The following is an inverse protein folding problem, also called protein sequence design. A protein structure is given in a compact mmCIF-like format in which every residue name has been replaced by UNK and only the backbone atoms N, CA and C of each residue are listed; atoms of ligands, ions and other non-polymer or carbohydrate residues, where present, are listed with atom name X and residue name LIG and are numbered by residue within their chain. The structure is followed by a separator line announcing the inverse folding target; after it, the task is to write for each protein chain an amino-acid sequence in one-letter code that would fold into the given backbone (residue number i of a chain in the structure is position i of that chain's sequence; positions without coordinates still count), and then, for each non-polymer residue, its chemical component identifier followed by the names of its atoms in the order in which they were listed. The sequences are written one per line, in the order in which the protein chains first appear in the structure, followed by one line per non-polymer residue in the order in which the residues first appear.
data_IF_220107920095
#
_entry.id   IF_220107920095
#
_cell.length_a   1.000
_cell.length_b   1.000
_cell.length_c   1.000
_cell.angle_alpha   90.00
_cell.angle_beta   90.00
_cell.angle_gamma   90.00
#
_symmetry.space_group_name_H-M   'P 1'
#
loop_
_entity.id
_entity.type
_entity.pdbx_description
1 polymer ?
#
# COMPACT_ATOMS: atom_id res chain seq x y z
N UNK A 1 13.22 14.05 12.15
CA UNK A 1 13.32 12.45 11.87
C UNK A 1 12.21 12.03 11.05
N UNK A 2 12.29 11.30 9.66
CA UNK A 2 10.76 10.94 8.80
C UNK A 2 9.73 10.29 10.03
N UNK A 3 8.77 10.98 9.55
CA UNK A 3 7.54 10.28 10.59
C UNK A 3 6.68 8.67 10.00
N UNK A 4 6.90 8.19 8.45
CA UNK A 4 6.43 7.42 8.12
C UNK A 4 6.74 5.91 8.54
N UNK A 5 6.01 5.05 8.41
CA UNK A 5 6.23 3.47 9.05
C UNK A 5 7.06 2.77 8.04
N UNK A 6 7.54 2.95 7.21
CA UNK A 6 8.24 1.84 5.89
C UNK A 6 9.72 2.77 6.27
N UNK A 7 10.09 3.95 5.92
CA UNK A 7 11.01 4.42 5.83
C UNK A 7 10.98 5.70 6.64
N UNK A 8 10.73 5.62 7.97
CA UNK A 8 10.86 6.44 9.12
C UNK A 8 10.97 6.32 10.42
N UNK A 9 10.89 6.80 11.72
CA UNK A 9 11.08 6.40 12.85
C UNK A 9 9.73 5.75 13.40
N UNK A 10 8.56 5.89 12.50
CA UNK A 10 7.32 5.39 12.80
C UNK A 10 7.14 3.70 12.72
N UNK A 11 7.94 3.04 11.93
CA UNK A 11 8.18 1.97 11.91
C UNK A 11 9.45 1.37 13.03
N UNK A 12 10.23 1.94 13.31
CA UNK A 12 11.19 1.67 14.84
C UNK A 12 10.05 1.88 16.07
N UNK A 13 9.40 2.65 16.29
CA UNK A 13 8.47 2.21 17.53
C UNK A 13 7.50 1.57 17.85
N UNK A 14 6.81 1.35 16.46
CA UNK A 14 5.75 0.78 16.43
C UNK A 14 6.29 -0.97 16.70
N UNK A 15 7.32 -1.20 15.47
CA UNK A 15 8.24 -2.73 16.34
C UNK A 15 8.88 -2.83 17.31
N UNK A 16 9.24 -1.72 18.60
CA UNK A 16 10.02 -1.75 19.91
C UNK A 16 8.93 -2.03 20.37
N UNK A 17 7.27 -1.27 20.38
CA UNK A 17 6.65 -1.66 21.39
C UNK A 17 5.92 -2.44 20.59
N UNK A 18 5.93 -3.43 19.95
CA UNK A 18 5.22 -4.73 19.79
C UNK A 18 5.80 -5.55 20.24
N UNK A 19 7.38 -5.41 19.91
CA UNK A 19 7.89 -6.46 20.58
C UNK A 19 8.03 -6.34 22.40
N UNK A 20 8.17 -5.41 23.20
CA UNK A 20 8.54 -5.13 24.09
C UNK A 20 6.75 -5.70 24.89
N UNK A 21 5.72 -5.39 24.17
CA UNK A 21 4.50 -5.97 24.55
C UNK A 21 4.61 -7.83 24.62
N UNK A 22 5.07 -8.48 23.65
CA UNK A 22 5.14 -9.78 23.18
C UNK A 22 5.98 -10.26 24.81
N UNK A 23 6.64 -9.62 25.39
CA UNK A 23 7.83 -9.63 26.12
C UNK A 23 7.44 -9.38 27.70
N UNK A 24 5.88 -8.92 27.02
CA UNK A 24 5.60 -8.56 28.78
C UNK A 24 6.17 -7.52 29.68
N UNK A 25 6.72 -6.65 28.91
CA UNK A 25 7.55 -5.73 29.54
C UNK A 25 6.59 -4.66 29.07
N UNK A 26 6.36 -3.95 30.57
CA UNK A 26 5.28 -2.44 30.40
C UNK A 26 6.25 -1.72 29.55
N UNK A 27 7.35 -0.88 29.42
CA UNK A 27 7.90 -0.21 28.61
C UNK A 27 7.50 -0.18 27.34
N UNK A 28 6.86 -0.65 26.69
CA UNK A 28 6.01 -0.84 25.55
C UNK A 28 5.43 0.76 25.50
N UNK A 29 5.00 1.24 26.23
CA UNK A 29 4.39 2.56 26.36
C UNK A 29 5.60 3.77 25.97
N UNK A 30 6.71 4.02 26.03
CA UNK A 30 7.68 4.60 25.62
C UNK A 30 7.47 4.69 24.41
N UNK A 31 8.05 3.86 23.80
CA UNK A 31 7.90 3.54 21.70
C UNK A 31 6.33 4.02 22.01
N UNK A 32 5.10 3.85 22.24
CA UNK A 32 3.85 4.66 21.84
C UNK A 32 3.68 5.49 21.49
N UNK A 33 4.30 6.44 22.93
CA UNK A 33 4.53 7.56 23.17
C UNK A 33 5.48 8.57 21.81
N UNK A 34 6.84 7.83 21.73
CA UNK A 34 7.17 7.97 20.54
C UNK A 34 6.65 8.44 19.47
N UNK A 35 6.14 6.74 19.09
CA UNK A 35 5.37 6.88 17.78
C UNK A 35 4.43 8.45 17.65
N UNK A 36 3.49 8.47 18.77
CA UNK A 36 2.09 9.27 18.99
C UNK A 36 2.99 10.94 18.65
N UNK A 37 4.08 11.09 19.19
CA UNK A 37 4.50 12.28 19.07
C UNK A 37 4.58 12.32 17.69
N UNK A 38 4.95 11.70 16.48
CA UNK A 38 5.23 12.04 15.66
C UNK A 38 4.35 12.61 14.23
N UNK A 39 3.01 13.00 15.09
CA UNK A 39 1.86 13.30 14.29
C UNK A 39 2.11 15.05 14.03
N UNK A 40 3.13 15.37 14.82
CA UNK A 40 3.06 16.60 14.90
C UNK A 40 4.27 17.53 13.73
N UNK A 41 4.66 15.85 13.31
CA UNK A 41 5.75 16.26 11.90
C UNK A 41 4.48 16.17 11.12
N UNK A 42 3.41 15.11 11.08
CA UNK A 42 2.82 14.79 9.54
C UNK A 42 1.20 15.81 9.61
N UNK A 43 1.24 16.86 10.57
CA UNK A 43 -0.51 17.59 10.22
C UNK A 43 -0.20 19.12 9.69
N UNK A 44 1.08 19.94 9.68
CA UNK A 44 1.30 20.46 8.80
C UNK A 44 0.86 20.45 7.35
N UNK A 45 0.51 20.59 6.60
CA UNK A 45 0.27 20.87 5.29
C UNK A 45 1.40 19.93 4.23
N UNK A 46 2.79 20.78 4.15
CA UNK A 46 3.49 20.51 3.77
C UNK A 46 4.58 20.25 4.79
N UNK A 47 5.26 18.82 4.77
CA UNK A 47 6.35 18.95 5.67
C UNK A 47 7.71 18.01 4.85
N UNK A 48 7.29 17.55 3.92
CA UNK A 48 8.51 17.23 2.87
C UNK A 48 8.28 18.35 1.83
N UNK A 49 9.20 18.66 1.08
CA UNK A 49 9.67 19.25 -0.19
C UNK A 49 9.22 18.19 -1.36
N UNK A 50 9.61 16.59 -1.74
CA UNK A 50 9.44 15.84 -2.14
C UNK A 50 7.58 16.01 -2.27
N UNK A 51 6.90 15.98 -1.60
CA UNK A 51 5.40 15.32 -1.44
C UNK A 51 5.62 14.70 0.00
N UNK A 52 4.11 14.82 0.79
CA UNK A 52 4.25 14.69 2.07
C UNK A 52 3.11 13.65 2.50
N UNK A 53 2.50 12.94 1.54
CA UNK A 53 1.23 12.22 1.62
C UNK A 53 1.68 10.59 1.16
N UNK A 54 2.60 9.67 0.52
CA UNK A 54 2.34 8.50 -0.29
C UNK A 54 2.99 7.39 1.23
N UNK A 55 3.15 6.33 0.60
CA UNK A 55 3.23 5.25 1.95
C UNK A 55 4.74 5.08 2.65
N UNK A 56 5.55 5.51 1.96
CA UNK A 56 6.45 5.03 2.22
C UNK A 56 7.49 6.62 3.69
N UNK A 57 7.34 7.46 3.12
CA UNK A 57 8.02 8.63 3.82
C UNK A 57 6.64 9.87 4.12
N UNK A 58 6.20 9.93 4.18
CA UNK A 58 4.29 10.28 3.76
C UNK A 58 3.36 10.01 4.75
N UNK A 59 2.43 10.86 4.62
CA UNK A 59 1.06 10.68 6.25
C UNK A 59 0.44 9.15 5.99
N UNK A 60 0.25 8.34 4.79
CA UNK A 60 -0.78 7.63 4.89
C UNK A 60 0.98 6.33 5.36
N UNK A 61 1.94 6.17 5.24
CA UNK A 61 3.03 5.54 5.43
C UNK A 61 2.48 5.66 7.65
N UNK A 62 2.63 6.73 7.68
CA UNK A 62 2.31 7.07 9.32
C UNK A 62 0.77 7.11 9.81
N UNK A 63 -0.12 7.09 8.88
CA UNK A 63 -1.56 6.21 9.37
C UNK A 63 -1.59 4.62 9.41
N UNK A 64 -0.90 4.19 7.97
CA UNK A 64 -0.65 2.45 8.26
C UNK A 64 -0.06 1.96 9.73
N UNK A 65 1.21 2.82 9.74
CA UNK A 65 1.77 2.31 11.29
C UNK A 65 0.50 2.20 12.57
N UNK A 66 -0.19 3.39 12.39
CA UNK A 66 -1.36 3.39 13.45
C UNK A 66 -2.18 2.65 13.37
N UNK A 67 -2.34 2.44 12.37
CA UNK A 67 -3.54 0.55 12.20
C UNK A 67 -2.92 -0.57 12.31
N UNK A 68 -1.37 -0.80 11.92
CA UNK A 68 -0.36 -1.62 12.39
C UNK A 68 -0.68 -1.86 14.07
N UNK A 69 -0.26 -0.70 14.58
CA UNK A 69 -0.61 -0.79 16.29
C UNK A 69 -1.49 -1.29 16.58
N UNK A 70 -3.29 -0.84 16.00
CA UNK A 70 -4.07 -1.01 16.23
C UNK A 70 -5.11 -2.77 16.19
N UNK A 71 -4.40 -2.68 14.90
CA UNK A 71 -4.69 -4.76 14.75
C UNK A 71 -3.75 -5.13 15.75
N UNK A 72 -2.89 -5.55 15.81
CA UNK A 72 -1.74 -6.20 16.68
C UNK A 72 -1.91 -6.18 18.27
N UNK A 73 -1.76 -4.89 18.54
CA UNK A 73 -1.84 -4.62 20.17
C UNK A 73 -3.75 -4.11 20.68
N UNK A 74 -4.30 -4.09 19.74
CA UNK A 74 -5.66 -3.66 20.17
C UNK A 74 -5.51 -2.21 20.87
N UNK A 75 -4.47 -1.11 20.46
CA UNK A 75 -4.30 -0.11 21.10
C UNK A 75 -4.53 0.88 20.05
N UNK A 76 -5.27 1.86 20.26
CA UNK A 76 -5.24 3.28 19.17
C UNK A 76 -4.59 3.73 20.18
N UNK A 77 -3.49 4.38 19.04
CA UNK A 77 -2.38 5.24 19.56
C UNK A 77 -2.25 6.72 19.38
N UNK A 78 -3.11 6.97 18.61
CA UNK A 78 -3.68 8.42 17.96
C UNK A 78 -5.16 8.36 18.48
N UNK A 79 -5.11 10.20 18.95
CA UNK A 79 -6.68 10.40 19.69
C UNK A 79 -7.52 10.56 17.63
N UNK A 80 -8.77 10.59 17.96
CA UNK A 80 -9.73 11.36 16.93
C UNK A 80 -9.19 12.37 16.17
N UNK A 81 -9.02 13.52 17.15
CA UNK A 81 -8.84 14.90 16.54
C UNK A 81 -7.23 14.89 15.87
N UNK A 82 -6.71 13.88 16.18
CA UNK A 82 -5.41 13.72 15.22
C UNK A 82 -5.18 13.01 14.33
N UNK A 83 -6.36 11.88 13.94
CA UNK A 83 -6.24 11.48 13.09
C UNK A 83 -7.23 12.02 12.03
N UNK A 84 -7.98 13.32 12.96
CA UNK A 84 -8.91 13.96 11.85
C UNK A 84 -8.37 15.04 11.28
N UNK A 85 -7.41 15.54 11.82
CA UNK A 85 -6.04 16.41 11.56
C UNK A 85 -4.94 15.89 10.53
N UNK A 86 -4.73 14.47 10.60
CA UNK A 86 -4.00 13.91 9.13
C UNK A 86 -4.48 13.64 8.27
N UNK A 87 -6.14 13.26 8.20
CA UNK A 87 -6.81 13.05 7.09
C UNK A 87 -7.13 14.14 6.36
N UNK A 88 -7.68 15.53 7.24
CA UNK A 88 -8.02 16.49 6.38
C UNK A 88 -6.74 16.96 5.90
N UNK A 89 -5.52 17.04 6.22
CA UNK A 89 -3.74 17.98 5.68
C UNK A 89 -3.94 16.41 4.07
N UNK A 90 -4.10 15.40 4.04
CA UNK A 90 -4.13 14.51 3.29
C UNK A 90 -4.98 15.05 1.96
N UNK A 91 -6.42 15.58 3.10
CA UNK A 91 -7.66 15.73 1.82
C UNK A 91 -6.95 17.33 1.15
N UNK A 92 -6.72 18.57 2.04
CA UNK A 92 -6.25 19.63 1.72
C UNK A 92 -5.60 19.13 0.58
N UNK A 93 -4.09 18.90 1.00
CA UNK A 93 -3.07 18.37 -0.09
C UNK A 93 -3.34 18.21 -1.20
N UNK A 94 -4.60 17.22 -1.68
CA UNK A 94 -4.74 16.60 -2.83
C UNK A 94 -5.67 17.58 -3.54
N UNK A 95 -6.48 18.45 -2.69
CA UNK A 95 -7.19 19.03 -3.96
C UNK A 95 -6.39 20.39 -4.17
N UNK A 96 -5.42 20.82 -3.42
CA UNK A 96 -4.50 22.14 -3.32
C UNK A 96 -3.99 21.64 -5.07
N UNK A 97 -3.14 19.79 -5.24
CA UNK A 97 -2.38 20.02 -6.11
C UNK A 97 -3.14 20.03 -7.23
N UNK A 98 -3.76 19.21 -7.15
CA UNK A 98 -5.15 19.08 -8.34
C UNK A 98 -5.28 20.36 -8.87
N UNK A 99 -6.01 21.50 -7.89
CA UNK A 99 -6.07 22.68 -8.28
C UNK A 99 -5.20 23.70 -9.07
N UNK A 100 -3.80 23.52 -8.68
CA UNK A 100 -2.92 24.11 -8.74
C UNK A 100 -2.10 23.79 -10.35
N UNK A 101 -2.74 21.92 -10.19
CA UNK A 101 -2.35 21.36 -11.98
C UNK A 101 -3.31 21.64 -12.72
N UNK A 102 -4.27 21.90 -12.50
CA UNK A 102 -5.79 22.07 -13.45
C UNK A 102 -6.34 20.79 -13.83
N UNK A 103 -6.41 19.59 -12.64
CA UNK A 103 -6.55 18.31 -13.00
C UNK A 103 -8.19 18.59 -12.75
N UNK A 104 -8.94 17.32 -14.17
CA UNK A 104 -10.24 17.32 -14.29
C UNK A 104 -10.86 16.56 -12.76
N UNK A 105 -9.81 15.84 -11.63
CA UNK A 105 -10.23 15.44 -10.57
C UNK A 105 -10.05 15.92 -9.57
N UNK A 106 -10.89 15.58 -8.66
CA UNK A 106 -10.49 16.75 -7.15
C UNK A 106 -9.52 16.17 -6.51
N UNK A 107 -8.50 14.84 -6.68
CA UNK A 107 -7.49 14.54 -5.26
C UNK A 107 -6.45 13.88 -5.85
N UNK A 108 -5.62 14.77 -6.18
CA UNK A 108 -4.23 13.99 -6.86
C UNK A 108 -2.89 14.30 -6.13
N UNK A 109 -2.06 13.48 -6.37
CA UNK A 109 -0.75 14.01 -5.71
C UNK A 109 1.05 13.58 -6.42
N UNK A 110 1.64 13.99 -5.67
CA UNK A 110 3.39 14.09 -6.38
C UNK A 110 3.87 13.38 -5.61
N UNK A 111 4.87 12.75 -5.90
CA UNK A 111 6.14 12.38 -4.90
C UNK A 111 7.52 12.80 -6.24
N UNK A 112 8.52 13.15 -5.48
CA UNK A 112 8.98 14.11 -6.35
C UNK A 112 8.44 15.05 -7.86
N UNK A 113 7.96 15.47 -8.47
CA UNK A 113 6.89 16.18 -9.28
C UNK A 113 6.33 15.26 -10.29
N UNK A 114 6.28 13.27 -9.75
CA UNK A 114 5.81 12.50 -10.20
C UNK A 114 4.28 12.30 -9.58
N UNK A 115 3.55 11.93 -10.98
CA UNK A 115 2.21 11.52 -10.47
C UNK A 115 1.84 9.72 -10.50
N UNK A 116 2.52 9.05 -9.15
CA UNK A 116 2.22 7.98 -9.22
C UNK A 116 1.10 6.93 -9.09
N UNK A 117 0.63 6.05 -9.60
CA UNK A 117 -0.32 5.21 -9.47
C UNK A 117 -0.07 4.15 -8.26
N UNK A 118 0.92 3.57 -8.10
CA UNK A 118 1.07 2.46 -7.65
C UNK A 118 1.06 2.69 -6.42
N UNK A 119 1.11 1.40 -5.26
CA UNK A 119 1.22 1.20 -3.63
C UNK A 119 2.04 1.89 -2.79
N UNK A 120 3.63 2.04 -3.31
CA UNK A 120 4.71 2.68 -2.48
C UNK A 120 4.54 3.85 -3.06
N UNK A 121 4.83 4.93 -3.66
CA UNK A 121 4.69 6.42 -3.82
C UNK A 121 3.26 7.09 -4.36
N UNK A 122 2.27 6.48 -4.36
CA UNK A 122 1.10 7.11 -5.56
C UNK A 122 -0.06 6.82 -5.10
N UNK A 123 -1.10 6.77 -5.54
CA UNK A 123 -2.18 7.26 -5.15
C UNK A 123 -3.05 5.97 -4.69
N UNK A 124 -2.59 4.72 -4.89
CA UNK A 124 -3.23 3.90 -4.42
C UNK A 124 -3.25 3.37 -3.18
N UNK A 125 -2.06 3.95 -2.60
CA UNK A 125 -1.69 3.50 -0.57
C UNK A 125 -2.09 4.27 -0.27
N UNK A 126 -2.28 6.20 -0.66
CA UNK A 126 -3.74 7.39 -0.26
C UNK A 126 -4.63 6.84 0.22
N UNK A 127 -5.22 7.03 -1.24
CA UNK A 127 -6.76 6.29 -1.05
C UNK A 127 -7.08 5.07 -0.31
N UNK A 128 -5.51 4.29 0.16
CA UNK A 128 -6.24 3.12 0.72
C UNK A 128 -6.51 3.36 2.03
N UNK A 129 -5.69 4.55 2.85
CA UNK A 129 -5.35 4.79 4.31
C UNK A 129 -6.74 5.92 4.28
N UNK A 130 -6.72 6.70 3.32
CA UNK A 130 -8.00 7.39 3.90
C UNK A 130 -9.80 6.63 4.20
N UNK A 131 -9.78 5.46 2.72
CA UNK A 131 -10.72 4.52 3.64
C UNK A 131 -10.77 4.03 4.43
N UNK A 132 -9.48 3.26 4.60
CA UNK A 132 -9.12 3.05 6.24
C UNK A 132 -9.80 3.83 7.59
N UNK A 133 -9.96 5.05 7.19
CA UNK A 133 -10.20 6.19 8.21
C UNK A 133 -11.15 6.46 8.33
N UNK A 134 -12.22 6.26 6.92
CA UNK A 134 -13.66 6.88 6.65
C UNK A 134 -14.17 7.77 7.82
N UNK A 135 -14.32 7.01 8.47
CA UNK A 135 -15.20 7.53 9.75
C UNK A 135 -14.86 9.43 10.63
N UNK A 136 -13.32 8.95 10.34
CA UNK A 136 -13.27 10.27 10.30
C UNK A 136 -13.23 11.58 9.43
N UNK A 137 -13.69 11.28 8.22
CA UNK A 137 -14.15 12.17 6.76
C UNK A 137 -15.10 12.81 7.17
N UNK A 138 -15.25 14.09 6.81
CA UNK A 138 -16.66 14.49 6.68
C UNK A 138 -16.98 13.92 5.40
N UNK A 139 -18.57 13.84 5.45
CA UNK A 139 -19.72 13.22 4.01
C UNK A 139 -18.71 14.27 2.62
N UNK A 140 -18.74 15.06 2.42
CA UNK A 140 -18.46 16.04 1.23
C UNK A 140 -17.10 15.11 0.86
N UNK A 141 -15.73 15.23 1.82
CA UNK A 141 -14.33 14.57 1.98
C UNK A 141 -14.72 12.76 1.76
N UNK A 142 -15.30 12.44 1.68
CA UNK A 142 -15.68 10.80 1.63
C UNK A 142 -15.86 10.49 0.26
N UNK A 143 -16.90 11.10 -0.14
CA UNK A 143 -17.51 11.32 -1.71
C UNK A 143 -16.12 12.03 -2.64
N UNK A 144 -15.09 12.46 -2.52
CA UNK A 144 -13.94 12.97 -3.11
C UNK A 144 -13.42 11.78 -3.07
N UNK A 145 -12.83 11.08 -1.76
CA UNK A 145 -12.36 10.00 -2.02
C UNK A 145 -12.66 8.92 -2.75
N UNK A 146 -13.61 8.55 -2.75
CA UNK A 146 -15.06 7.44 -3.80
C UNK A 146 -14.89 7.71 -4.98
N UNK A 147 -14.96 8.93 -5.66
CA UNK A 147 -14.84 9.26 -7.14
C UNK A 147 -13.32 9.30 -7.46
N UNK A 148 -12.25 9.62 -6.44
CA UNK A 148 -10.83 8.93 -6.52
C UNK A 148 -10.22 7.60 -7.25
N UNK A 149 -11.41 7.03 -6.14
CA UNK A 149 -11.26 5.08 -6.60
C UNK A 149 -11.41 5.03 -7.96
N UNK A 150 -12.88 5.62 -7.94
CA UNK A 150 -13.43 5.12 -9.09
C UNK A 150 -12.41 5.62 -10.30
N UNK A 151 -11.20 7.14 -10.16
CA UNK A 151 -11.18 7.64 -11.42
C UNK A 151 -9.41 6.50 -11.02
N UNK A 152 -8.92 5.98 -10.48
CA UNK A 152 -7.62 5.25 -10.24
C UNK A 152 -8.58 3.51 -10.99
N UNK A 153 -9.78 3.41 -11.42
CA UNK A 153 -9.75 2.39 -11.68
C UNK A 153 -10.18 2.08 -12.94
N UNK A 154 -10.32 3.54 -13.66
CA UNK A 154 -10.36 3.62 -15.24
C UNK A 154 -8.86 3.99 -15.76
N UNK A 155 -7.94 4.13 -14.76
CA UNK A 155 -6.05 4.44 -15.71
C UNK A 155 -6.03 2.44 -15.96
N UNK A 156 -6.97 1.80 -15.70
CA UNK A 156 -6.50 0.21 -15.82
C UNK A 156 -5.99 0.43 -17.25
N UNK A 157 -4.74 -0.34 -17.65
CA UNK A 157 -4.49 -0.65 -18.63
C UNK A 157 -4.18 -2.45 -18.92
N UNK A 158 -4.87 -3.14 -19.75
CA UNK A 158 -4.87 -4.30 -20.27
C UNK A 158 -4.25 -5.05 -18.65
N UNK A 159 -5.75 -5.01 -17.35
CA UNK A 159 -5.54 -6.01 -16.59
C UNK A 159 -4.61 -5.14 -15.36
N UNK A 160 -3.62 -4.38 -16.02
CA UNK A 160 -2.28 -3.59 -15.08
C UNK A 160 -2.47 -2.25 -14.83
N UNK A 161 -1.48 -1.30 -13.99
CA UNK A 161 -1.83 0.16 -13.88
C UNK A 161 -0.25 0.77 -14.19
N UNK A 162 -0.29 1.77 -15.27
CA UNK A 162 0.96 2.16 -15.21
C UNK A 162 1.75 3.02 -14.12
N UNK A 163 2.98 3.17 -13.52
CA UNK A 163 3.75 3.52 -12.93
C UNK A 163 3.36 5.11 -12.49
N UNK A 164 2.53 6.01 -13.70
CA UNK A 164 2.55 6.99 -13.27
C UNK A 164 1.60 7.77 -14.30
N UNK A 165 0.66 8.94 -13.87
CA UNK A 165 -0.50 8.87 -14.67
C UNK A 165 0.08 9.42 -16.27
N UNK A 166 -0.75 8.84 -17.16
CA UNK A 166 -0.68 9.56 -18.26
C UNK A 166 0.40 8.93 -18.97
N UNK A 167 1.63 7.87 -18.31
CA UNK A 167 1.82 6.65 -19.34
C UNK A 167 0.98 5.89 -19.81
N UNK A 168 1.61 5.10 -21.00
CA UNK A 168 1.27 4.04 -21.29
C UNK A 168 1.93 2.78 -20.95
N UNK A 169 1.15 1.42 -21.00
CA UNK A 169 2.18 0.16 -20.73
C UNK A 169 2.98 -0.21 -21.27
N UNK A 170 3.92 -0.47 -21.69
CA UNK A 170 4.95 -0.77 -22.83
C UNK A 170 5.10 -2.79 -22.63
N UNK A 171 4.50 -3.46 -23.89
CA UNK A 171 5.17 -4.84 -22.87
C UNK A 171 6.22 -5.19 -22.64
N UNK A 172 7.33 -4.79 -23.15
CA UNK A 172 8.78 -4.99 -22.43
C UNK A 172 9.15 -3.99 -21.56
N UNK A 173 8.29 -3.05 -20.46
CA UNK A 173 8.79 -2.47 -19.05
C UNK A 173 7.52 -2.65 -18.31
N UNK A 174 6.79 -3.40 -18.51
CA UNK A 174 5.45 -3.37 -17.93
C UNK A 174 6.05 -4.43 -16.68
N UNK A 175 5.67 -3.05 -15.92
CA UNK A 175 5.67 -3.75 -14.22
C UNK A 175 4.71 -4.29 -13.78
N UNK A 176 4.79 -5.26 -12.87
CA UNK A 176 3.78 -5.85 -12.31
C UNK A 176 4.45 -6.63 -10.76
N UNK A 177 4.62 -5.01 -9.80
CA UNK A 177 5.36 -5.23 -8.58
C UNK A 177 4.16 -4.58 -7.87
N UNK A 178 4.71 -4.57 -6.71
CA UNK A 178 3.24 -4.42 -5.21
C UNK A 178 3.91 -2.72 -5.28
N UNK A 179 4.70 -1.87 -5.71
CA UNK A 179 5.30 -0.55 -5.98
C UNK A 179 4.45 -0.10 -6.52
N UNK A 180 4.59 -0.66 -8.00
CA UNK A 180 4.01 -0.08 -9.43
C UNK A 180 3.42 -1.31 -10.11
N UNK A 181 1.91 -1.13 -10.30
CA UNK A 181 1.19 -2.42 -10.83
C UNK A 181 0.27 -2.92 -10.37
N UNK A 182 -0.61 -3.73 -10.94
CA UNK A 182 -1.45 -4.86 -10.51
C UNK A 182 -1.26 -5.35 -9.19
N UNK A 183 -0.30 -5.63 -8.55
CA UNK A 183 -0.47 -6.23 -7.31
C UNK A 183 -0.35 -5.76 -6.32
N UNK A 184 0.24 -4.22 -6.67
CA UNK A 184 0.12 -2.91 -5.43
C UNK A 184 -1.19 -2.49 -4.80
N UNK A 185 -2.09 -2.17 -6.29
CA UNK A 185 -3.39 -1.29 -6.60
C UNK A 185 -4.28 -2.48 -6.32
N UNK A 186 -4.50 -3.88 -6.20
CA UNK A 186 -5.15 -4.59 -5.62
C UNK A 186 -5.64 -4.38 -4.37
N UNK A 187 -4.76 -3.93 -3.32
CA UNK A 187 -4.64 -3.98 -2.13
C UNK A 187 -5.91 -2.59 -1.49
N UNK A 188 -6.09 -1.44 -2.41
CA UNK A 188 -7.02 -0.68 -2.46
C UNK A 188 -8.24 -1.25 -3.09
N UNK A 189 -8.21 -1.84 -3.80
CA UNK A 189 -10.25 -2.55 -4.60
C UNK A 189 -10.07 -3.54 -3.58
N UNK A 190 -9.37 -4.09 -2.74
CA UNK A 190 -10.03 -5.11 -1.98
C UNK A 190 -10.62 -4.50 -0.73
N UNK A 191 -9.98 -3.24 -0.14
CA UNK A 191 -10.75 -2.98 0.81
C UNK A 191 -11.67 -1.69 0.80
N UNK A 192 -11.62 -1.33 -0.33
CA UNK A 192 -12.99 -0.50 -1.34
C UNK A 192 -14.31 -1.16 -1.18
N UNK A 193 -14.28 -3.19 -1.56
CA UNK A 193 -14.73 -3.96 -1.78
C UNK A 193 -15.19 -4.20 -0.05
N UNK A 194 -14.32 -4.33 1.08
CA UNK A 194 -15.05 -4.52 1.99
C UNK A 194 -15.53 -3.66 2.80
N UNK A 195 -15.70 -2.50 2.22
CA UNK A 195 -16.49 -1.37 2.84
C UNK A 195 -18.00 -1.51 2.21
N UNK A 196 -17.73 -1.26 0.57
CA UNK A 196 -18.93 -1.31 0.21
C UNK A 196 -20.15 -2.12 -0.79
N UNK A 197 -18.97 -3.63 -0.81
CA UNK A 197 -19.42 -4.70 -1.39
C UNK A 197 -19.85 -4.44 -3.09
N UNK A 198 -19.55 -3.92 -3.66
CA UNK A 198 -19.75 -3.50 -5.13
C UNK A 198 -18.43 -4.87 -5.65
N UNK A 199 -19.54 -5.37 -6.47
CA UNK A 199 -18.67 -6.56 -7.70
C UNK A 199 -17.94 -6.08 -8.32
N UNK A 200 -17.70 -4.54 -8.76
CA UNK A 200 -16.37 -4.22 -9.69
C UNK A 200 -15.29 -4.42 -8.97
N UNK A 201 -15.60 -4.06 -7.62
CA UNK A 201 -14.10 -4.02 -6.64
C UNK A 201 -13.34 -5.01 -6.52
N UNK A 202 -14.27 -6.14 -6.59
CA UNK A 202 -14.05 -7.75 -6.22
C UNK A 202 -13.37 -7.92 -7.43
N UNK A 203 -13.70 -7.69 -8.90
CA UNK A 203 -13.73 -8.28 -10.51
C UNK A 203 -12.19 -7.56 -10.29
N UNK A 204 -12.16 -6.54 -9.89
CA UNK A 204 -10.85 -6.08 -9.86
C UNK A 204 -10.21 -6.70 -9.49
N UNK A 205 -10.02 -6.90 -8.46
CA UNK A 205 -9.40 -7.81 -7.52
C UNK A 205 -8.49 -8.86 -7.89
N UNK A 206 -9.58 -9.60 -8.72
CA UNK A 206 -9.07 -10.93 -9.50
C UNK A 206 -8.47 -10.54 -10.58
N UNK A 207 -8.77 -9.13 -11.77
CA UNK A 207 -7.88 -9.47 -12.74
C UNK A 207 -6.81 -8.86 -12.10
N UNK A 208 -6.58 -8.23 -10.88
CA UNK A 208 -5.02 -8.03 -10.39
C UNK A 208 -3.92 -9.62 -10.20
N UNK A 209 -4.99 -10.51 -9.51
CA UNK A 209 -4.71 -11.52 -9.52
C UNK A 209 -4.20 -12.70 -10.60
N UNK A 210 -4.94 -12.31 -11.62
CA UNK A 210 -4.63 -13.14 -13.22
C UNK A 210 -3.52 -12.12 -13.58
N UNK A 211 -3.21 -11.02 -13.89
CA UNK A 211 -1.93 -10.22 -13.82
C UNK A 211 -0.39 -10.80 -12.98
N UNK A 212 -0.94 -10.93 -11.83
CA UNK A 212 -0.15 -11.68 -10.88
C UNK A 212 0.11 -13.15 -11.05
N UNK A 213 -0.35 -14.05 -11.16
CA UNK A 213 -0.54 -14.90 -11.86
C UNK A 213 0.07 -15.29 -13.69
N UNK A 214 0.07 -14.49 -14.00
CA UNK A 214 0.73 -14.88 -15.95
C UNK A 214 1.68 -13.85 -15.28
N UNK A 215 2.37 -12.94 -15.00
CA UNK A 215 3.85 -12.33 -15.03
C UNK A 215 4.31 -11.47 -13.69
N UNK A 216 3.61 -12.43 -12.69
CA UNK A 216 4.29 -12.05 -11.23
C UNK A 216 5.81 -13.29 -10.86
N UNK A 217 6.05 -13.56 -11.61
CA UNK A 217 7.20 -14.80 -11.95
C UNK A 217 8.43 -13.96 -12.11
N UNK A 218 8.47 -12.93 -11.39
CA UNK A 218 9.67 -11.48 -11.70
C UNK A 218 11.06 -12.11 -11.19
N UNK A 219 11.74 -11.81 -12.71
CA UNK A 219 13.42 -12.22 -12.73
C UNK A 219 14.30 -10.93 -12.34
N UNK A 220 13.26 -10.14 -11.09
CA UNK A 220 14.21 -9.12 -10.46
C UNK A 220 14.17 -9.87 -9.00
N UNK A 221 13.89 -10.82 -8.70
CA UNK A 221 14.19 -11.78 -7.45
C UNK A 221 12.84 -11.95 -6.30
N UNK A 222 13.18 -12.77 -5.30
CA UNK A 222 12.11 -12.82 -4.48
C UNK A 222 11.66 -11.87 -3.80
N UNK A 223 11.72 -10.87 -3.58
CA UNK A 223 11.51 -9.63 -2.76
C UNK A 223 9.83 -9.32 -2.81
N UNK A 224 9.41 -8.45 -1.40
CA UNK A 224 8.73 -8.39 -1.21
C UNK A 224 7.74 -7.14 -2.18
N UNK A 225 8.89 -5.98 -1.99
CA UNK A 225 8.42 -4.67 -3.10
C UNK A 225 8.09 -4.96 -4.18
N UNK A 226 9.17 -5.81 -5.20
CA UNK A 226 9.13 -6.03 -7.23
C UNK A 226 9.44 -7.37 -7.17
N UNK A 227 9.16 -8.49 -6.32
CA UNK A 227 9.48 -9.57 -6.30
C UNK A 227 8.54 -10.64 -6.03
N UNK A 228 8.82 -11.79 -6.54
CA UNK A 228 8.06 -13.34 -6.67
C UNK A 228 7.14 -13.39 -5.14
N UNK A 229 7.43 -12.57 -4.46
CA UNK A 229 6.58 -12.89 -2.61
C UNK A 229 5.82 -11.50 -2.51
N UNK A 230 5.63 -10.37 -3.04
CA UNK A 230 5.02 -9.37 -3.40
C UNK A 230 3.83 -10.08 -4.38
N UNK A 231 3.96 -10.24 -5.02
CA UNK A 231 2.74 -10.88 -6.30
C UNK A 231 2.37 -12.42 -5.61
N UNK A 232 2.72 -12.95 -4.55
CA UNK A 232 2.23 -14.44 -4.25
C UNK A 232 1.24 -13.73 -3.04
N UNK A 233 1.48 -12.79 -2.48
CA UNK A 233 0.51 -12.29 -1.64
C UNK A 233 -0.79 -12.08 -1.81
N UNK A 234 -0.47 -11.41 -2.97
CA UNK A 234 -2.09 -10.55 -4.02
C UNK A 234 -2.98 -12.30 -4.11
N UNK A 235 -2.58 -13.22 -4.26
CA UNK A 235 -3.24 -14.60 -3.91
C UNK A 235 -3.91 -14.66 -2.81
N UNK A 236 -2.73 -14.31 -1.77
CA UNK A 236 -3.21 -14.52 0.09
C UNK A 236 -4.18 -13.86 0.00
N UNK A 237 -4.32 -12.72 -0.40
CA UNK A 237 -5.39 -11.46 -0.27
C UNK A 237 -6.95 -12.18 -1.10
N UNK A 238 -6.35 -12.43 -2.33
CA UNK A 238 -7.87 -13.04 -2.78
C UNK A 238 -8.28 -13.86 -2.34
N UNK A 239 -7.42 -15.60 -1.70
CA UNK A 239 -8.05 -16.56 -0.76
C UNK A 239 -8.75 -15.43 0.23
N UNK A 240 -8.69 -14.90 1.18
CA UNK A 240 -8.57 -14.02 2.70
C UNK A 240 -10.42 -13.48 1.87
N UNK A 241 -10.37 -12.87 0.75
CA UNK A 241 -11.45 -12.16 0.02
C UNK A 241 -12.94 -13.03 -0.41
N UNK A 242 -12.14 -14.43 -0.76
CA UNK A 242 -13.43 -15.18 -1.65
C UNK A 242 -13.58 -16.40 -0.82
N UNK A 243 -12.65 -16.94 -0.13
CA UNK A 243 -12.50 -18.56 0.11
C UNK A 243 -12.16 -19.49 -0.76
N UNK A 244 -12.07 -18.91 -1.73
CA UNK A 244 -11.42 -19.80 -2.92
C UNK A 244 -10.20 -20.16 -2.95
N UNK A 245 -10.03 -21.75 -2.77
CA UNK A 245 -8.78 -23.01 -2.43
C UNK A 245 -7.74 -22.51 -4.08
N UNK A 246 -8.12 -22.19 -4.77
CA UNK A 246 -7.28 -22.07 -6.37
C UNK A 246 -6.01 -20.35 -5.65
N UNK A 247 -6.67 -19.95 -5.18
CA UNK A 247 -5.59 -18.92 -4.59
C UNK A 247 -4.39 -19.19 -3.42
N UNK A 248 -5.11 -20.13 -3.00
CA UNK A 248 -4.10 -20.82 -1.41
C UNK A 248 -3.26 -21.48 -3.20
N UNK A 249 -3.13 -22.21 -3.87
CA UNK A 249 -2.52 -22.83 -4.39
C UNK A 249 -1.51 -22.48 -5.61
N UNK A 250 -2.13 -21.16 -6.22
CA UNK A 250 -1.57 -20.29 -7.26
C UNK A 250 -0.03 -19.45 -6.22
N UNK A 251 -0.55 -18.95 -4.42
CA UNK A 251 0.14 -18.49 -3.53
C UNK A 251 1.78 -19.47 -3.68
N UNK A 252 1.37 -20.74 -3.13
CA UNK A 252 2.08 -21.85 -2.98
C UNK A 252 3.19 -22.57 -4.33
N UNK A 253 2.38 -21.94 -5.35
CA UNK A 253 3.20 -22.34 -6.83
C UNK A 253 4.34 -21.19 -7.35
N UNK A 254 3.96 -19.83 -6.65
CA UNK A 254 5.01 -18.80 -6.89
C UNK A 254 5.97 -18.98 -6.10
N UNK A 255 5.52 -19.59 -4.91
CA UNK A 255 6.79 -19.49 -3.78
C UNK A 255 7.56 -20.83 -4.20
N UNK A 256 7.18 -21.79 -4.57
CA UNK A 256 7.71 -23.18 -4.80
C UNK A 256 8.69 -22.60 -6.16
N UNK A 257 8.70 -21.78 -7.04
CA UNK A 257 9.31 -21.56 -7.94
C UNK A 257 10.42 -20.84 -7.53
N UNK A 258 10.55 -20.14 -6.30
CA UNK A 258 11.58 -19.78 -5.56
C UNK A 258 12.54 -21.05 -4.99
N UNK A 259 11.79 -21.84 -4.90
CA UNK A 259 13.33 -22.78 -3.74
C UNK A 259 13.78 -23.92 -5.24
N UNK A 260 12.52 -23.69 -6.46
CA UNK A 260 13.10 -24.26 -7.31
C UNK A 260 14.16 -23.90 -7.82
N UNK A 261 14.44 -22.31 -8.32
CA UNK A 261 15.36 -21.83 -9.45
C UNK A 261 17.07 -21.67 -7.93
N UNK A 262 16.62 -21.92 -6.72
CA UNK A 262 17.79 -21.87 -5.98
C UNK A 262 18.27 -23.20 -5.94
N UNK A 263 17.57 -24.30 -6.15
CA UNK A 263 18.06 -25.72 -6.75
C UNK A 263 19.02 -25.75 -8.14
N UNK A 264 18.47 -24.86 -8.86
CA UNK A 264 19.10 -24.77 -10.39
C UNK A 264 20.13 -23.97 -10.54
N UNK A 265 20.76 -23.13 -9.22
CA UNK A 265 21.63 -22.55 -9.42
C UNK A 265 22.79 -22.63 -8.26
N UNK A 266 22.52 -23.80 -7.92
CA UNK A 266 23.71 -24.42 -6.47
C UNK A 266 23.36 -26.34 -6.81
N UNK A 267 24.14 -26.47 -7.99
CA UNK A 267 24.34 -27.85 -8.73
C UNK A 267 24.70 -27.70 -9.89
N UNK A 268 26.25 -27.99 -10.33
CA UNK A 268 26.40 -29.33 -10.81
C UNK A 268 28.24 -29.35 -9.68
N UNK A 269 28.37 -29.60 -8.58
CA UNK A 269 29.18 -30.20 -8.02
C UNK A 269 29.41 -32.28 -8.81
N UNK A 270 29.60 -32.18 -9.61
CA UNK A 270 30.88 -33.27 -10.07
C UNK A 270 30.53 -33.91 -8.62
N UNK A 271 29.86 -35.77 -9.08
CA UNK A 271 30.27 -36.96 -8.54
C UNK A 271 29.72 -37.65 -10.10
N UNK A 272 30.61 -37.84 -10.93
CA UNK A 272 30.76 -39.16 -11.49
C UNK A 272 31.42 -40.34 -11.07
N UNK A 273 30.96 -41.37 -10.61
CA UNK A 273 31.25 -43.06 -10.33
C UNK A 273 32.00 -43.11 -8.89
#
# INVERSE_FOLDING_TARGET
MRAAFLLGGAGIYAVAAMVYKALGLADFVKPLTKFRNLWEVCAPLTFLECGSDELFVGRAGYLCGALVLKQNLGIEVLSPEQIKAICQAIIESGKQYARKKRKPFSLMYSYYGTEYLGAAHGLSSILQMLLSYSEFLPTGDRDLVWQSVDFLMNQEQNCNWPAELGAMIERENELVHWCHGAPGVAYLFAKAYLINKKPRYLDTCIRCGEMAWQKGLLKKGPGICHGVAGSAYVFLLLYRLTGNSKYIYRAQRQVWSLYANVKLHVLPLIIYD
#
